data_IF_253695687779
#
_entry.id   IF_253695687779
#
_cell.length_a   1.000
_cell.length_b   1.000
_cell.length_c   1.000
_cell.angle_alpha   90.00
_cell.angle_beta   90.00
_cell.angle_gamma   90.00
#
_symmetry.space_group_name_H-M   'P 1'
#
loop_
_entity.id
_entity.type
_entity.pdbx_description
1 polymer ?
#
# COMPACT_ATOMS: atom_id res chain seq x y z
N UNK A 1 -16.36 -19.71 -1.92
CA UNK A 1 -16.22 -18.11 -1.03
C UNK A 1 -17.04 -17.03 -1.38
N UNK A 2 -17.82 -16.92 -0.90
CA UNK A 2 -18.58 -15.30 -0.70
C UNK A 2 -17.68 -13.87 -0.66
N UNK A 3 -18.42 -13.09 -1.19
CA UNK A 3 -17.50 -11.57 -1.22
C UNK A 3 -17.53 -11.47 0.28
N UNK A 4 -18.50 -11.61 1.01
CA UNK A 4 -18.70 -11.73 2.52
C UNK A 4 -17.85 -12.65 3.95
N UNK A 5 -17.47 -13.78 3.24
CA UNK A 5 -16.41 -14.46 3.42
C UNK A 5 -14.95 -14.25 3.09
N UNK A 6 -14.81 -13.66 2.05
CA UNK A 6 -13.54 -13.25 1.90
C UNK A 6 -13.17 -11.85 2.16
N UNK A 7 -14.32 -11.10 2.13
CA UNK A 7 -13.40 -9.65 2.85
C UNK A 7 -14.10 -9.34 4.75
N UNK A 8 -14.92 -10.22 5.31
CA UNK A 8 -15.11 -10.14 6.16
C UNK A 8 -15.93 -8.35 6.76
N UNK A 9 -15.16 -8.34 7.27
CA UNK A 9 -15.48 -6.58 8.10
C UNK A 9 -15.47 -5.33 7.23
N UNK A 10 -14.46 -5.57 6.27
CA UNK A 10 -14.17 -4.74 5.08
C UNK A 10 -15.52 -4.47 4.20
N UNK A 11 -16.20 -5.36 4.40
CA UNK A 11 -17.52 -5.02 3.60
C UNK A 11 -18.43 -3.68 4.14
N UNK A 12 -17.99 -3.41 5.36
CA UNK A 12 -18.58 -2.11 6.21
C UNK A 12 -18.34 -0.95 5.39
N UNK A 13 -17.39 -1.17 4.56
CA UNK A 13 -16.66 0.48 4.03
C UNK A 13 -16.58 -0.24 2.26
N UNK A 14 -16.48 -1.16 1.95
CA UNK A 14 -16.55 -1.48 0.42
C UNK A 14 -17.69 -1.40 -0.27
N UNK A 15 -18.28 -1.02 -1.34
CA UNK A 15 -19.24 -0.69 -1.90
C UNK A 15 -19.21 -1.62 -2.99
N UNK A 16 -20.12 -2.83 -2.70
CA UNK A 16 -20.06 -3.77 -3.79
C UNK A 16 -20.41 -3.64 -4.90
N UNK A 17 -21.08 -2.45 -5.53
CA UNK A 17 -21.64 -2.49 -6.73
C UNK A 17 -20.13 -1.79 -7.58
N UNK A 18 -19.36 -1.23 -6.90
CA UNK A 18 -18.36 -1.01 -7.38
C UNK A 18 -17.16 -2.00 -7.43
N UNK A 19 -17.19 -2.89 -6.66
CA UNK A 19 -16.19 -4.01 -6.15
C UNK A 19 -17.11 -5.20 -7.32
N UNK A 20 -17.62 -5.29 -7.56
CA UNK A 20 -18.30 -6.16 -8.68
C UNK A 20 -17.97 -5.61 -10.41
N UNK A 21 -18.41 -4.43 -10.37
CA UNK A 21 -17.84 -3.44 -11.29
C UNK A 21 -16.28 -3.92 -11.74
N UNK A 22 -15.50 -3.32 -11.27
CA UNK A 22 -14.23 -3.54 -11.10
C UNK A 22 -13.95 -4.80 -11.33
N UNK A 23 -14.11 -5.93 -10.53
CA UNK A 23 -13.72 -7.34 -10.78
C UNK A 23 -13.97 -8.03 -12.09
N UNK A 24 -15.39 -7.97 -12.65
CA UNK A 24 -15.66 -8.16 -14.44
C UNK A 24 -14.81 -7.59 -15.31
N UNK A 25 -14.35 -5.87 -14.80
CA UNK A 25 -13.38 -5.89 -15.80
C UNK A 25 -12.00 -6.35 -15.86
N UNK A 26 -11.54 -6.50 -14.48
CA UNK A 26 -10.27 -7.18 -13.77
C UNK A 26 -10.26 -8.25 -14.42
N UNK A 27 -11.41 -9.24 -14.59
CA UNK A 27 -11.46 -10.92 -14.27
C UNK A 27 -11.08 -11.12 -16.80
N UNK A 28 -11.56 -10.08 -17.24
CA UNK A 28 -11.32 -10.04 -18.74
C UNK A 28 -9.65 -9.84 -19.13
N UNK A 29 -9.31 -8.47 -18.08
CA UNK A 29 -7.96 -8.47 -18.45
C UNK A 29 -6.80 -10.03 -18.34
N UNK A 30 -7.16 -10.36 -17.11
CA UNK A 30 -6.46 -11.48 -16.47
C UNK A 30 -6.48 -12.92 -17.47
N UNK A 31 -7.49 -12.81 -18.30
CA UNK A 31 -7.75 -13.97 -19.60
C UNK A 31 -7.37 -13.60 -21.13
N UNK A 32 -6.87 -12.13 -20.98
CA UNK A 32 -6.10 -11.38 -22.45
C UNK A 32 -4.71 -11.49 -22.45
N UNK A 33 -4.31 -10.46 -21.08
CA UNK A 33 -2.84 -9.84 -20.84
C UNK A 33 -2.41 -10.82 -19.71
N UNK A 34 -0.97 -10.45 -19.54
CA UNK A 34 -0.12 -10.65 -18.29
C UNK A 34 -0.67 -9.38 -17.38
N UNK A 35 -0.97 -10.02 -16.34
CA UNK A 35 -1.16 -8.84 -15.47
C UNK A 35 -0.63 -9.28 -13.48
N UNK A 36 -0.01 -7.58 -13.49
CA UNK A 36 0.66 -8.01 -12.40
C UNK A 36 -0.34 -7.33 -11.30
N UNK A 37 -0.38 -7.73 -9.75
CA UNK A 37 0.24 -8.95 -8.91
C UNK A 37 -0.43 -10.35 -9.53
N UNK A 38 -0.25 -11.22 -8.90
CA UNK A 38 -0.88 -12.48 -9.40
C UNK A 38 -2.48 -12.24 -8.52
N UNK A 39 -3.75 -12.79 -9.63
CA UNK A 39 -4.70 -12.56 -9.17
C UNK A 39 -5.00 -13.30 -7.72
N UNK A 40 -4.26 -13.61 -7.09
CA UNK A 40 -4.48 -14.68 -5.87
C UNK A 40 -4.20 -12.93 -5.27
N UNK A 41 -3.10 -12.41 -5.39
CA UNK A 41 -2.54 -11.67 -4.51
C UNK A 41 -3.54 -9.82 -4.53
N UNK A 42 -4.24 -9.67 -5.49
CA UNK A 42 -4.82 -8.23 -5.96
C UNK A 42 -5.02 -7.94 -4.41
N UNK A 43 -5.64 -8.50 -3.30
CA UNK A 43 -6.94 -7.91 -2.02
C UNK A 43 -5.79 -8.44 -1.06
N UNK A 44 -4.62 -8.93 -1.27
CA UNK A 44 -3.42 -9.25 0.20
C UNK A 44 -3.58 -8.52 1.03
N UNK A 45 -3.42 -7.18 0.90
CA UNK A 45 -3.68 -5.75 1.78
C UNK A 45 -4.26 -6.07 2.74
N UNK A 46 -6.03 -6.29 2.14
CA UNK A 46 -7.02 -6.30 3.25
C UNK A 46 -7.32 -7.83 4.13
N UNK A 47 -7.10 -8.47 3.17
CA UNK A 47 -6.27 -9.90 4.56
C UNK A 47 -5.30 -9.64 5.61
N UNK A 48 -4.27 -8.89 5.42
CA UNK A 48 -2.90 -8.88 6.54
C UNK A 48 -3.71 -7.89 7.57
N UNK A 49 -4.67 -6.87 6.91
CA UNK A 49 -4.72 -5.59 7.98
C UNK A 49 -6.15 -5.95 8.28
N UNK A 50 -6.76 -5.92 9.42
CA UNK A 50 -8.33 -6.30 9.35
C UNK A 50 -8.77 -4.65 9.79
N UNK A 51 -10.12 -4.44 9.30
CA UNK A 51 -10.64 -3.55 9.42
C UNK A 51 -10.88 -2.76 10.91
N UNK A 52 -10.83 -3.33 12.18
CA UNK A 52 -11.09 -3.22 13.40
C UNK A 52 -9.43 -2.25 13.95
N UNK A 53 -8.58 -2.66 13.17
CA UNK A 53 -6.93 -2.67 13.51
C UNK A 53 -6.41 -1.32 12.74
N UNK A 54 -7.04 -0.91 11.76
CA UNK A 54 -6.92 -0.04 10.96
C UNK A 54 -6.61 1.36 11.49
N UNK A 55 -5.25 1.56 11.41
CA UNK A 55 -4.63 3.47 11.93
C UNK A 55 -4.15 3.93 10.91
N UNK A 56 -3.80 3.47 9.45
CA UNK A 56 -3.07 3.67 9.12
C UNK A 56 -3.19 3.41 7.43
N UNK A 57 -3.54 4.46 6.16
CA UNK A 57 -3.62 3.95 4.74
C UNK A 57 -2.48 4.50 4.03
N UNK A 58 -1.38 4.13 3.28
CA UNK A 58 -0.66 4.44 2.55
C UNK A 58 -1.54 3.78 1.15
N UNK A 59 -1.44 4.80 0.50
CA UNK A 59 -1.66 5.09 -1.34
C UNK A 59 -0.76 4.97 -1.92
N UNK A 60 -0.13 4.51 -3.03
CA UNK A 60 1.14 4.51 -4.52
C UNK A 60 0.24 4.48 -5.65
N UNK A 61 0.51 4.40 -6.52
CA UNK A 61 0.16 4.56 -7.77
C UNK A 61 -0.37 3.37 -8.28
N UNK A 62 0.39 1.81 -8.78
CA UNK A 62 0.18 0.85 -9.49
C UNK A 62 1.42 -0.06 -8.66
N UNK A 63 0.83 -1.77 -8.94
CA UNK A 63 1.60 -2.39 -8.44
C UNK A 63 2.97 -2.27 -9.72
N UNK A 64 3.63 -3.09 -9.05
CA UNK A 64 5.24 -3.35 -10.32
C UNK A 64 4.91 -3.96 -11.18
N UNK A 65 5.28 -3.49 -12.36
CA UNK A 65 4.46 -4.35 -13.97
C UNK A 65 5.41 -5.34 -14.33
N UNK A 66 6.33 -5.75 -13.73
CA UNK A 66 7.70 -6.80 -14.15
C UNK A 66 7.41 -8.02 -13.35
N UNK A 67 8.43 -9.19 -13.56
CA UNK A 67 8.82 -10.17 -13.16
C UNK A 67 10.06 -10.39 -12.25
N UNK A 68 10.03 -10.61 -11.40
CA UNK A 68 11.20 -11.21 -10.53
C UNK A 68 11.23 -12.56 -10.22
N UNK A 69 12.27 -13.82 -10.56
CA UNK A 69 12.45 -15.02 -10.82
C UNK A 69 11.08 -15.56 -11.02
N UNK A 70 10.70 -15.39 -12.50
CA UNK A 70 9.60 -15.94 -13.40
C UNK A 70 7.96 -15.47 -12.66
N UNK A 71 8.64 -14.89 -11.61
CA UNK A 71 6.93 -14.42 -10.59
C UNK A 71 6.53 -12.57 -11.24
N UNK A 72 5.46 -12.62 -10.70
CA UNK A 72 5.11 -11.28 -11.12
C UNK A 72 5.92 -10.56 -9.15
N UNK A 73 6.20 -9.30 -9.77
CA UNK A 73 7.25 -8.86 -8.30
C UNK A 73 6.19 -8.55 -7.49
N UNK A 74 4.66 -8.02 -7.70
CA UNK A 74 4.36 -7.51 -7.16
C UNK A 74 3.38 -8.29 -6.15
N UNK A 75 2.90 -7.90 -5.04
CA UNK A 75 3.14 -9.12 -4.32
C UNK A 75 1.60 -8.57 -3.72
N UNK A 76 0.56 -7.91 -4.12
CA UNK A 76 -0.83 -6.92 -3.63
C UNK A 76 -0.08 -6.23 -2.42
N UNK A 77 0.86 -6.04 -2.24
CA UNK A 77 1.12 -5.17 -0.47
C UNK A 77 1.90 -3.95 -1.40
N UNK A 78 1.27 -2.69 -1.40
CA UNK A 78 1.82 -1.16 -1.72
C UNK A 78 3.96 -1.74 -1.46
N UNK A 79 4.47 -1.32 -2.21
CA UNK A 79 5.99 -1.22 -2.03
C UNK A 79 7.18 -2.87 -1.98
N UNK A 80 5.97 -4.01 -1.11
CA UNK A 80 5.92 -4.94 -0.78
C UNK A 80 7.03 -6.11 -1.77
N UNK A 81 8.26 -6.87 -1.57
CA UNK A 81 8.67 -7.55 -2.80
C UNK A 81 8.57 -9.19 -1.98
N UNK A 82 8.58 -10.65 -2.84
CA UNK A 82 8.59 -11.54 -2.47
C UNK A 82 9.52 -11.64 -1.09
N UNK A 83 9.44 -12.47 -0.17
CA UNK A 83 10.77 -12.78 0.73
C UNK A 83 11.66 -13.85 0.22
N UNK A 84 11.70 -13.89 -1.80
CA UNK A 84 12.67 -14.56 -1.83
C UNK A 84 13.41 -14.57 -2.62
N UNK A 85 13.08 -12.85 -3.09
CA UNK A 85 14.35 -11.36 -3.53
C UNK A 85 15.32 -11.00 -2.92
N UNK A 86 16.22 -11.67 -2.99
CA UNK A 86 17.51 -11.34 -2.71
C UNK A 86 17.31 -9.38 -2.40
N UNK A 87 18.15 -8.59 -1.25
CA UNK A 87 18.42 -7.20 -1.01
C UNK A 87 19.11 -6.52 -2.18
N UNK A 88 19.70 -7.60 -2.89
CA UNK A 88 20.66 -6.73 -3.72
C UNK A 88 19.28 -6.39 -5.16
N UNK A 89 18.53 -7.38 -5.42
CA UNK A 89 17.62 -7.17 -6.26
C UNK A 89 15.97 -6.73 -6.02
N UNK A 90 16.30 -6.35 -4.82
CA UNK A 90 15.08 -5.29 -4.01
C UNK A 90 14.60 -4.18 -5.13
N UNK A 91 13.00 -3.93 -5.07
CA UNK A 91 12.61 -3.02 -6.21
C UNK A 91 13.22 -1.12 -5.89
N UNK A 92 13.28 -0.28 -6.44
CA UNK A 92 14.26 0.70 -6.35
C UNK A 92 13.15 1.31 -5.30
N UNK A 93 11.68 1.39 -5.57
CA UNK A 93 10.54 2.11 -4.25
C UNK A 93 11.24 1.43 -2.81
N UNK A 94 11.02 0.09 -3.10
CA UNK A 94 11.24 -0.22 -1.48
C UNK A 94 12.40 0.23 -0.74
N UNK A 95 14.02 0.08 -2.14
CA UNK A 95 14.88 0.05 -1.59
C UNK A 95 14.85 1.89 -0.91
N UNK A 96 14.10 3.14 -1.09
CA UNK A 96 14.53 4.25 -1.02
C UNK A 96 13.63 4.24 0.31
N UNK A 97 12.40 3.50 0.35
CA UNK A 97 11.69 3.11 1.58
C UNK A 97 12.42 2.55 2.77
N UNK A 98 13.04 1.61 2.81
CA UNK A 98 13.90 0.67 3.68
C UNK A 98 14.96 1.91 4.05
N UNK A 99 15.70 2.76 3.26
CA UNK A 99 16.89 3.79 3.85
C UNK A 99 16.25 4.71 4.43
N UNK A 100 15.03 5.32 4.29
CA UNK A 100 14.06 5.78 5.40
C UNK A 100 13.58 5.52 6.42
N UNK A 101 13.24 4.39 6.78
CA UNK A 101 13.00 3.34 7.49
C UNK A 101 14.14 3.63 8.74
N UNK A 102 15.59 2.81 8.12
CA UNK A 102 16.35 2.07 9.15
C UNK A 102 17.07 3.53 10.03
N UNK A 103 17.16 3.43 11.09
CA UNK A 103 17.94 4.60 11.62
C UNK A 103 19.75 3.98 11.61
N UNK A 104 20.18 5.39 10.79
CA UNK A 104 21.46 4.64 10.86
C UNK A 104 22.42 4.84 11.97
N UNK A 105 22.13 5.68 12.80
CA UNK A 105 22.32 5.42 14.32
C UNK A 105 23.02 4.34 15.08
N UNK A 106 21.94 3.07 14.59
CA UNK A 106 21.63 1.85 14.87
C UNK A 106 22.34 0.78 13.84
N UNK A 107 23.80 0.05 14.22
CA UNK A 107 24.52 -0.91 13.29
C UNK A 107 23.75 -1.67 12.47
N UNK A 108 23.90 -1.77 10.97
CA UNK A 108 22.81 -2.54 10.16
C UNK A 108 22.64 -4.15 11.04
N UNK A 109 23.80 -4.78 11.43
CA UNK A 109 23.79 -5.85 12.19
C UNK A 109 22.98 -6.32 12.74
N UNK A 110 22.09 -4.98 13.43
CA UNK A 110 21.40 -5.21 14.44
C UNK A 110 20.06 -5.08 13.81
N UNK A 111 20.05 -4.99 12.71
CA UNK A 111 18.40 -4.25 12.27
C UNK A 111 17.99 -5.29 11.20
N UNK A 112 16.66 -6.09 11.48
CA UNK A 112 16.04 -6.85 10.50
C UNK A 112 14.73 -6.31 9.96
N UNK A 113 14.85 -5.91 8.55
CA UNK A 113 13.93 -5.28 8.17
C UNK A 113 13.10 -6.14 6.83
N UNK A 114 11.49 -6.29 7.25
CA UNK A 114 10.76 -7.37 6.22
C UNK A 114 10.52 -6.47 5.01
N UNK A 115 10.92 -6.91 4.19
CA UNK A 115 11.07 -6.80 2.54
C UNK A 115 9.52 -6.48 1.89
N UNK A 116 8.80 -8.09 2.60
CA UNK A 116 7.69 -8.27 2.36
C UNK A 116 6.43 -7.32 2.44
N UNK A 117 6.68 -6.26 4.37
CA UNK A 117 6.03 -5.29 4.99
C UNK A 117 4.80 -5.94 5.13
N UNK A 118 4.67 -7.30 5.40
CA UNK A 118 3.69 -7.62 5.81
C UNK A 118 3.40 -7.35 7.49
N UNK A 119 4.62 -7.30 8.22
CA UNK A 119 4.66 -7.04 9.56
C UNK A 119 4.39 -5.43 9.72
N UNK A 120 4.08 -4.42 8.86
CA UNK A 120 3.59 -3.14 8.67
C UNK A 120 1.54 -3.50 8.62
N UNK A 121 1.58 -4.54 7.58
CA UNK A 121 -0.06 -4.22 7.63
C UNK A 121 -0.92 -5.30 8.93
N UNK A 122 0.21 -5.73 9.89
CA UNK A 122 -0.28 -6.78 10.62
C UNK A 122 -0.96 -5.43 12.05
N UNK A 123 0.21 -4.63 12.13
CA UNK A 123 0.07 -3.31 12.91
C UNK A 123 -0.94 -2.41 12.70
N UNK A 124 -2.15 -2.66 11.59
CA UNK A 124 -2.76 -1.62 11.27
C UNK A 124 -2.49 -0.99 10.51
N UNK A 125 -1.25 -1.40 9.36
CA UNK A 125 -1.25 -0.10 7.94
C UNK A 125 -2.40 -0.62 6.65
N UNK A 126 -3.13 -0.36 6.52
CA UNK A 126 -3.42 -0.55 4.99
C UNK A 126 -2.18 0.28 3.47
N UNK A 127 -1.96 -1.22 3.09
CA UNK A 127 -0.99 -0.69 2.25
C UNK A 127 -1.55 -0.88 0.62
N UNK A 128 -1.77 -0.29 0.09
CA UNK A 128 -2.82 -0.61 -1.30
C UNK A 128 -2.08 0.82 -2.50
N UNK A 129 -2.12 0.06 -3.50
CA UNK A 129 -2.14 1.15 -4.47
C UNK A 129 -3.29 2.18 -5.01
N UNK A 130 -3.67 2.77 -5.77
CA UNK A 130 -4.61 3.40 -6.78
C UNK A 130 -5.24 2.52 -7.72
N UNK A 131 -4.02 2.03 -8.08
CA UNK A 131 -4.91 0.51 -8.83
C UNK A 131 -4.29 -0.43 -8.09
N UNK A 132 -5.30 -1.59 -8.03
CA UNK A 132 -4.91 -2.73 -7.40
C UNK A 132 -4.02 -3.91 -8.53
N UNK A 133 -4.08 -3.53 -9.89
CA UNK A 133 -3.67 -4.14 -10.78
C UNK A 133 -3.08 -3.32 -12.02
N UNK A 134 -2.18 -3.99 -12.85
CA UNK A 134 -1.50 -3.62 -13.59
C UNK A 134 -1.20 -4.37 -14.66
N UNK A 135 -1.18 -4.20 -16.45
CA UNK A 135 -0.65 -4.89 -17.38
C UNK A 135 0.63 -4.74 -17.46
N UNK A 136 1.48 -6.12 -17.42
CA UNK A 136 2.72 -6.24 -17.78
C UNK A 136 3.28 -4.99 -18.02
N UNK A 137 4.80 -4.58 -17.75
CA UNK A 137 5.41 -3.53 -18.61
C UNK A 137 4.73 -1.97 -19.20
N UNK A 138 3.16 -1.96 -18.23
CA UNK A 138 2.43 -0.55 -19.14
C UNK A 138 2.16 0.28 -17.60
N UNK A 139 2.69 0.73 -17.18
CA UNK A 139 2.85 1.54 -15.91
C UNK A 139 1.40 2.70 -15.91
N UNK A 140 0.38 2.40 -15.09
CA UNK A 140 -0.50 2.84 -15.07
C UNK A 140 -1.87 2.82 -15.87
N UNK A 141 -1.68 1.77 -16.65
CA UNK A 141 -2.79 0.76 -17.46
C UNK A 141 -3.78 0.57 -17.06
N UNK A 142 -3.98 0.47 -15.78
CA UNK A 142 -5.77 0.13 -14.97
C UNK A 142 -5.55 1.10 -13.75
N UNK A 143 -5.10 2.08 -13.85
CA UNK A 143 -5.73 4.00 -13.14
C UNK A 143 -6.70 4.16 -13.24
N UNK A 144 -7.15 4.34 -14.25
CA UNK A 144 -8.85 4.48 -14.61
C UNK A 144 -9.89 3.62 -14.07
N UNK A 145 -9.64 2.17 -14.29
CA UNK A 145 -10.13 1.13 -14.12
C UNK A 145 -10.55 0.70 -12.43
N UNK A 146 -9.76 0.91 -11.85
CA UNK A 146 -9.49 0.81 -10.59
C UNK A 146 -10.32 2.12 -9.60
N UNK A 147 -9.96 3.47 -10.52
CA UNK A 147 -10.61 5.07 -10.08
C UNK A 147 -12.03 4.49 -8.92
N UNK A 148 -12.73 4.26 -10.07
CA UNK A 148 -14.14 4.87 -9.08
C UNK A 148 -14.06 3.65 -8.25
N UNK A 149 -14.12 2.33 -7.63
CA UNK A 149 -13.95 1.56 -6.56
C UNK A 149 -13.12 1.84 -5.36
N UNK A 150 -11.44 2.79 -5.97
CA UNK A 150 -10.50 3.13 -4.87
C UNK A 150 -11.32 4.26 -4.06
N UNK A 151 -11.84 5.42 -4.73
CA UNK A 151 -12.46 6.98 -4.64
C UNK A 151 -13.40 6.48 -3.21
N UNK A 152 -14.29 5.64 -3.83
CA UNK A 152 -15.69 4.74 -3.00
C UNK A 152 -14.93 4.30 -1.68
N UNK A 153 -13.84 3.46 -1.86
CA UNK A 153 -13.17 3.16 -0.51
C UNK A 153 -12.99 3.87 0.42
N UNK A 154 -12.11 4.77 0.09
CA UNK A 154 -11.44 6.14 0.62
C UNK A 154 -12.76 7.05 1.19
N UNK A 155 -13.41 7.38 0.47
CA UNK A 155 -14.55 7.81 1.04
C UNK A 155 -15.41 7.09 2.32
N UNK A 156 -15.91 6.15 1.85
CA UNK A 156 -16.51 5.27 2.88
C UNK A 156 -15.44 4.79 4.19
N UNK A 157 -14.46 4.52 4.13
CA UNK A 157 -13.39 4.69 5.32
C UNK A 157 -13.49 5.86 5.95
N UNK A 158 -13.28 6.92 5.21
CA UNK A 158 -12.91 7.98 6.09
C UNK A 158 -14.30 8.64 6.72
N UNK A 159 -15.56 8.00 6.24
CA UNK A 159 -16.32 8.55 6.92
C UNK A 159 -16.67 7.43 8.56
N UNK A 160 -16.20 5.97 7.83
CA UNK A 160 -16.52 5.51 9.09
C UNK A 160 -15.49 5.28 10.20
N UNK A 161 -14.03 5.04 9.83
CA UNK A 161 -13.34 5.81 10.69
C UNK A 161 -13.06 6.49 11.12
N UNK A 162 -12.80 7.40 12.40
CA UNK A 162 -12.06 8.90 12.47
C UNK A 162 -10.93 8.48 12.71
N UNK A 163 -9.97 9.33 12.83
CA UNK A 163 -8.35 9.45 13.47
C UNK A 163 -7.49 8.49 12.43
N UNK A 164 -7.96 8.15 11.31
CA UNK A 164 -6.88 7.24 10.56
C UNK A 164 -6.02 8.33 9.83
N UNK A 165 -5.07 8.04 9.83
CA UNK A 165 -3.58 8.60 8.64
C UNK A 165 -3.24 8.35 7.35
N UNK A 166 -4.18 9.08 6.79
CA UNK A 166 -3.71 8.57 5.28
C UNK A 166 -2.19 9.13 4.53
N UNK A 167 -1.66 8.14 3.85
CA UNK A 167 -0.72 8.69 3.29
C UNK A 167 -0.26 8.32 1.88
N UNK A 168 -0.41 9.95 1.41
CA UNK A 168 -0.71 10.02 -0.17
C UNK A 168 0.52 9.83 -0.89
N UNK A 169 1.38 8.75 -1.83
CA UNK A 169 2.48 8.55 -2.40
C UNK A 169 2.49 8.85 -4.15
N UNK A 170 3.16 10.08 -4.50
CA UNK A 170 2.78 10.51 -5.37
C UNK A 170 1.86 11.08 -6.09
N UNK A 171 1.62 12.09 -7.32
CA UNK A 171 0.50 12.51 -7.97
C UNK A 171 -0.33 12.55 -7.97
N UNK A 172 -0.87 10.89 -8.22
CA UNK A 172 -1.47 9.96 -8.93
C UNK A 172 -2.40 9.65 -7.87
N UNK A 173 -1.71 8.99 -6.50
CA UNK A 173 -2.22 8.96 -5.31
C UNK A 173 -2.91 10.05 -4.71
N UNK A 174 -2.36 11.24 -4.86
CA UNK A 174 -2.78 12.75 -4.25
C UNK A 174 -4.10 13.09 -4.98
N UNK A 175 -4.59 12.90 -6.08
CA UNK A 175 -6.12 12.95 -6.73
C UNK A 175 -6.95 12.48 -6.19
N UNK A 176 -6.65 11.45 -4.95
CA UNK A 176 -7.70 11.08 -4.06
C UNK A 176 -7.70 11.70 -3.01
N UNK A 177 -7.20 12.64 -2.52
CA UNK A 177 -7.28 13.86 -1.18
C UNK A 177 -8.64 14.28 -1.28
N UNK A 178 -9.31 14.52 -2.62
CA UNK A 178 -10.81 15.02 -2.40
C UNK A 178 -11.99 14.29 -1.67
N UNK A 179 -11.73 12.84 -1.44
CA UNK A 179 -12.63 11.64 -1.61
C UNK A 179 -11.85 11.78 0.29
N UNK A 180 -11.03 11.94 0.68
CA UNK A 180 -11.04 11.56 2.67
C UNK A 180 -11.54 12.80 3.04
N UNK A 181 -12.39 12.62 3.83
CA UNK A 181 -13.01 13.81 4.84
C UNK A 181 -11.94 13.91 5.93
N UNK A 182 -11.00 14.97 5.56
CA UNK A 182 -9.87 15.79 6.25
C UNK A 182 -10.30 16.52 7.60
N UNK A 183 -11.65 16.54 8.02
CA UNK A 183 -11.86 17.27 9.17
C UNK A 183 -12.14 16.32 10.60
N UNK A 184 -12.16 14.84 9.77
CA UNK A 184 -11.81 13.79 11.17
C UNK A 184 -10.12 13.43 11.05
N UNK A 185 -9.54 12.91 9.80
CA UNK A 185 -8.37 12.24 9.58
C UNK A 185 -7.25 13.19 9.48
N UNK A 186 -6.23 12.55 9.31
CA UNK A 186 -5.46 13.08 8.84
C UNK A 186 -4.57 12.43 7.39
N UNK A 187 -4.39 13.65 6.54
CA UNK A 187 -3.38 13.61 5.18
C UNK A 187 -2.39 14.01 5.31
N UNK A 188 -1.49 12.87 5.14
CA UNK A 188 -0.10 13.19 4.39
C UNK A 188 0.38 13.48 2.96
N UNK A 189 0.89 14.31 2.07
CA UNK A 189 1.46 14.14 0.82
C UNK A 189 2.39 14.12 0.95
N UNK A 190 3.20 13.81 -0.24
CA UNK A 190 4.91 13.14 -0.12
C UNK A 190 4.68 12.49 -1.89
N UNK A 191 6.23 12.87 -2.05
CA UNK A 191 6.62 12.30 -3.77
C UNK A 191 6.81 10.91 -3.72
N UNK A 192 6.67 10.43 -4.74
CA UNK A 192 6.31 8.92 -4.55
C UNK A 192 7.67 8.28 -4.37
N UNK A 193 8.12 7.19 -3.74
CA UNK A 193 9.39 6.66 -3.66
C UNK A 193 10.15 6.64 -4.68
N UNK A 194 9.72 6.43 -5.87
CA UNK A 194 10.37 6.53 -7.47
C UNK A 194 10.99 7.68 -7.75
N UNK A 195 10.54 8.53 -6.83
CA UNK A 195 10.91 9.66 -7.59
C UNK A 195 12.21 10.21 -6.87
N UNK A 196 12.66 9.66 -6.02
CA UNK A 196 14.08 10.23 -4.66
C UNK A 196 14.32 8.76 -5.58
N UNK A 197 14.40 7.78 -6.04
CA UNK A 197 15.30 7.13 -6.47
C UNK A 197 15.92 7.20 -7.59
N UNK A 198 14.73 8.22 -8.79
CA UNK A 198 15.42 8.43 -10.16
C UNK A 198 16.02 10.04 -9.57
N UNK A 199 15.78 10.68 -9.15
CA UNK A 199 16.50 11.65 -8.47
C UNK A 199 18.09 11.80 -7.94
N UNK A 200 17.84 10.95 -7.25
CA UNK A 200 18.98 10.41 -6.75
C UNK A 200 19.32 11.27 -5.14
N UNK A 201 17.80 11.88 -4.85
CA UNK A 201 17.57 12.62 -3.61
C UNK A 201 17.68 11.34 -2.34
N UNK A 202 17.32 11.47 -0.96
CA UNK A 202 16.94 10.56 0.09
C UNK A 202 15.31 11.12 0.01
N UNK A 203 14.67 10.31 0.85
CA UNK A 203 13.36 10.19 0.70
C UNK A 203 13.51 10.49 2.42
N UNK A 204 12.59 12.05 3.03
CA UNK A 204 12.66 12.06 4.53
C UNK A 204 12.05 11.47 5.23
N UNK A 205 13.39 10.57 6.21
CA UNK A 205 12.88 9.57 7.34
C UNK A 205 12.03 10.52 8.48
N UNK A 206 12.04 12.09 8.54
CA UNK A 206 11.04 11.91 9.56
C UNK A 206 9.32 11.94 9.17
N UNK A 207 9.38 11.43 8.03
CA UNK A 207 7.71 10.48 7.55
C UNK A 207 7.19 10.01 8.26
N UNK A 208 8.30 8.94 8.46
CA UNK A 208 8.25 7.84 9.22
C UNK A 208 8.24 8.10 11.04
N UNK A 209 9.02 8.87 11.41
CA UNK A 209 8.77 9.25 13.02
C UNK A 209 7.15 10.08 12.89
N UNK A 210 7.08 11.07 11.62
CA UNK A 210 5.66 11.53 12.74
C UNK A 210 4.58 11.18 12.41
N UNK A 211 4.44 9.81 11.64
CA UNK A 211 3.68 8.59 11.05
C UNK A 211 3.68 7.87 12.53
N UNK A 212 4.85 7.32 13.27
CA UNK A 212 4.93 6.75 14.54
C UNK A 212 4.19 7.52 15.41
N UNK A 213 5.02 8.45 15.78
CA UNK A 213 4.20 9.65 16.76
C UNK A 213 2.92 9.55 16.94
N UNK A 214 2.42 10.09 15.59
CA UNK A 214 0.68 10.54 15.54
C UNK A 214 0.02 9.09 15.88
N UNK A 215 0.53 7.74 15.66
CA UNK A 215 -0.15 6.72 15.91
C UNK A 215 0.08 6.56 17.07
N UNK A 216 1.05 6.61 17.66
CA UNK A 216 1.14 6.41 19.46
C UNK A 216 0.01 7.29 20.25
N UNK A 217 0.00 8.55 19.42
CA UNK A 217 -0.82 10.09 20.32
C UNK A 217 -1.77 9.26 20.07
N UNK A 218 -2.48 9.08 18.96
CA UNK A 218 -4.07 8.76 18.94
C UNK A 218 -4.55 7.24 19.37
N UNK A 219 -3.05 6.29 19.18
CA UNK A 219 -3.49 4.73 19.62
C UNK A 219 -3.11 3.94 20.64
N UNK A 220 -2.40 4.87 21.41
CA UNK A 220 -0.97 4.48 22.43
C UNK A 220 0.39 3.43 21.95
N UNK A 221 0.66 3.41 20.80
CA UNK A 221 1.25 2.14 20.66
C UNK A 221 2.06 2.79 19.30
N UNK A 222 3.49 3.09 19.09
CA UNK A 222 4.08 3.28 17.81
C UNK A 222 4.36 2.37 16.81
N UNK A 223 4.38 2.27 15.86
CA UNK A 223 4.28 1.61 14.39
C UNK A 223 6.52 1.45 15.12
N UNK A 224 6.21 -0.16 14.60
CA UNK A 224 7.63 -0.66 14.20
C UNK A 224 7.87 -0.60 13.17
N UNK A 225 9.20 0.17 12.54
CA UNK A 225 9.05 -0.09 11.13
C UNK A 225 10.40 -1.35 10.47
N UNK A 226 10.83 -1.84 11.92
CA UNK A 226 12.00 -2.77 11.71
C UNK A 226 12.25 -3.69 12.92
N UNK A 227 13.22 -4.20 13.12
CA UNK A 227 13.07 -5.06 14.34
C UNK A 227 14.76 -4.93 14.80
N UNK A 228 14.96 -4.38 15.88
CA UNK A 228 16.31 -4.68 16.56
C UNK A 228 16.73 -5.13 17.47
N UNK A 229 18.01 -6.11 17.59
CA UNK A 229 18.42 -7.26 18.17
C UNK A 229 19.09 -6.45 19.55
#
# INVERSE_FOLDING_TARGET
>A
MTLDEYFGDWMKVIDRTELNNVMVKVGHEYRRKPICPAQSDVFRAFELCPLKDLKVVMVGMDPYPDKCMGKPRATGILFGNRKEVDEDNLSPSLNVVKEAVINFEVPHYCITFDQTLESWAKQGILMINSALTVEMNRIGSHVMLWRPFIAKLLKNLSEYNTAIIYVLFGRQAQTFKPYINSRFNHIIEIEHPAYFARSGTKMPHQLFIDISNKVKGIYGVPIKWYEEY
#
